data_IF_090934115042
#
_entry.id   IF_090934115042
#
_cell.length_a   1.000
_cell.length_b   1.000
_cell.length_c   1.000
_cell.angle_alpha   90.00
_cell.angle_beta   90.00
_cell.angle_gamma   90.00
#
_symmetry.space_group_name_H-M   'P 1'
#
loop_
_entity.id
_entity.type
_entity.pdbx_description
1 polymer ?
#
# COMPACT_ATOMS: atom_id res chain seq x y z
N UNK A 1 28.75 34.69 17.51
CA UNK A 1 28.39 33.95 16.24
C UNK A 1 27.79 32.90 16.67
N UNK A 2 26.72 32.76 15.44
CA UNK A 2 25.63 31.71 14.96
C UNK A 2 26.50 30.86 13.98
N UNK A 3 26.92 29.47 14.73
CA UNK A 3 27.09 28.40 14.06
C UNK A 3 26.22 28.58 12.90
N UNK A 4 27.19 28.62 11.38
CA UNK A 4 26.38 28.22 10.28
C UNK A 4 26.54 27.09 9.87
N UNK A 5 25.35 25.94 9.45
CA UNK A 5 25.32 24.37 9.17
C UNK A 5 25.31 24.74 7.51
N UNK A 6 25.83 24.17 6.75
CA UNK A 6 25.67 23.42 5.16
C UNK A 6 25.40 21.75 5.13
N UNK A 7 23.86 21.21 4.51
CA UNK A 7 23.79 20.27 4.25
C UNK A 7 23.58 20.44 2.86
N UNK A 8 24.55 19.45 2.40
CA UNK A 8 24.68 18.75 0.79
C UNK A 8 24.50 17.39 0.90
N UNK A 9 22.97 17.32 -0.32
CA UNK A 9 22.30 16.60 -0.37
C UNK A 9 23.10 15.78 -1.80
N UNK A 10 23.73 14.63 -2.03
CA UNK A 10 24.10 14.30 -3.26
C UNK A 10 23.18 13.31 -3.64
N UNK A 11 21.71 13.28 -3.96
CA UNK A 11 20.54 12.49 -4.56
C UNK A 11 21.20 11.46 -5.46
N UNK A 12 20.76 10.11 -5.35
CA UNK A 12 21.08 9.05 -5.74
C UNK A 12 22.82 8.45 -5.59
N UNK A 13 23.34 9.26 -4.91
CA UNK A 13 24.91 8.79 -4.31
C UNK A 13 24.95 7.73 -3.05
N UNK A 14 24.97 6.44 -3.91
CA UNK A 14 25.00 5.47 -2.88
C UNK A 14 26.37 4.14 -3.16
N UNK A 15 26.15 3.54 -2.45
CA UNK A 15 27.17 2.78 -2.05
C UNK A 15 27.01 1.46 -2.79
N UNK A 16 27.50 0.90 -3.35
CA UNK A 16 27.14 -0.35 -4.91
C UNK A 16 28.18 -1.34 -4.14
N UNK A 17 27.62 -3.12 -4.22
CA UNK A 17 27.96 -4.43 -3.89
C UNK A 17 28.95 -4.66 -4.67
N UNK A 18 28.74 -4.27 -5.84
CA UNK A 18 29.41 -4.87 -7.06
C UNK A 18 29.86 -3.70 -7.95
N UNK A 19 31.03 -3.07 -7.41
CA UNK A 19 31.99 -2.11 -7.81
C UNK A 19 32.35 -1.89 -9.37
N UNK A 20 31.99 -2.85 -10.41
CA UNK A 20 32.30 -2.93 -11.36
C UNK A 20 31.33 -2.69 -12.54
N UNK A 21 29.96 -2.40 -11.75
CA UNK A 21 28.91 -2.07 -12.39
C UNK A 21 28.32 -0.42 -11.97
N UNK A 22 28.87 -0.18 -10.90
CA UNK A 22 28.55 1.17 -10.46
C UNK A 22 30.27 2.52 -10.86
N UNK A 23 28.68 3.63 -11.51
CA UNK A 23 29.48 4.55 -12.01
C UNK A 23 30.35 5.77 -11.29
N UNK A 24 29.70 5.88 -10.23
CA UNK A 24 30.28 6.24 -8.62
C UNK A 24 31.82 5.61 -8.25
N UNK A 25 32.15 4.99 -8.22
CA UNK A 25 33.25 3.81 -8.13
C UNK A 25 34.10 3.69 -8.98
N UNK A 26 33.47 3.92 -10.34
CA UNK A 26 34.93 4.59 -11.29
C UNK A 26 34.85 5.57 -11.88
N UNK A 27 34.42 6.63 -11.07
CA UNK A 27 34.48 7.78 -11.51
C UNK A 27 35.57 8.45 -10.76
N UNK A 28 36.31 9.38 -10.94
CA UNK A 28 37.60 10.11 -10.16
C UNK A 28 36.95 10.91 -9.17
N UNK A 29 37.09 10.57 -7.85
CA UNK A 29 36.04 11.41 -7.15
C UNK A 29 37.03 11.83 -5.80
N UNK A 30 38.02 12.46 -6.19
CA UNK A 30 39.76 12.46 -5.07
C UNK A 30 38.90 13.20 -4.00
N UNK A 31 38.12 14.15 -3.89
CA UNK A 31 37.96 15.13 -2.84
C UNK A 31 37.26 13.96 -1.90
N UNK A 32 35.93 13.36 -2.24
CA UNK A 32 35.21 12.95 -1.84
C UNK A 32 35.33 11.52 -1.11
N UNK A 33 36.12 10.68 -1.97
CA UNK A 33 37.21 9.69 -1.40
C UNK A 33 38.11 10.50 0.20
N UNK A 34 38.31 11.52 -0.02
CA UNK A 34 39.31 12.14 1.09
C UNK A 34 38.35 12.05 2.31
N UNK A 35 37.34 12.63 1.91
CA UNK A 35 36.23 12.36 3.06
C UNK A 35 35.87 11.36 4.01
N UNK A 36 35.63 10.23 2.76
CA UNK A 36 35.63 8.92 3.74
C UNK A 36 36.70 8.73 4.54
N UNK A 37 38.11 9.52 4.01
CA UNK A 37 39.27 9.04 4.99
C UNK A 37 39.38 9.47 6.62
N UNK A 38 38.71 10.85 6.35
CA UNK A 38 39.37 12.15 7.33
C UNK A 38 38.19 12.47 8.12
N UNK A 39 37.18 12.30 7.96
CA UNK A 39 35.89 12.73 8.60
C UNK A 39 34.95 11.43 8.76
N UNK A 40 34.40 11.53 10.13
CA UNK A 40 32.78 10.82 10.52
C UNK A 40 32.02 10.37 9.47
N UNK A 41 32.07 9.26 9.33
CA UNK A 41 30.49 8.56 8.05
C UNK A 41 29.77 7.33 8.53
N UNK A 42 28.77 7.09 8.35
CA UNK A 42 27.75 6.00 8.36
C UNK A 42 26.96 6.13 7.19
N UNK A 43 26.11 4.97 7.39
CA UNK A 43 25.61 4.39 6.12
C UNK A 43 24.31 4.53 6.51
N UNK A 44 23.26 4.50 5.84
CA UNK A 44 21.85 4.82 5.55
C UNK A 44 21.17 3.96 4.95
N UNK A 45 19.95 3.15 4.94
CA UNK A 45 18.85 2.28 4.17
C UNK A 45 18.35 3.70 3.71
N UNK A 46 18.20 3.07 1.91
CA UNK A 46 17.88 3.62 0.90
C UNK A 46 16.50 3.13 0.62
N UNK A 47 15.64 2.19 1.34
CA UNK A 47 14.55 0.91 0.70
C UNK A 47 14.25 0.63 1.88
N UNK A 48 12.68 0.26 1.56
CA UNK A 48 11.83 -0.67 2.37
C UNK A 48 11.41 0.32 3.44
N UNK A 49 11.51 -0.20 4.48
CA UNK A 49 10.53 -0.39 5.97
C UNK A 49 11.27 1.15 6.78
N UNK A 50 12.72 1.16 5.83
CA UNK A 50 13.64 1.89 6.73
C UNK A 50 13.48 3.73 6.45
N UNK A 51 12.62 3.65 4.96
CA UNK A 51 12.18 4.83 4.34
C UNK A 51 10.88 4.98 4.38
N UNK A 52 10.37 4.38 5.09
CA UNK A 52 8.91 4.05 5.05
C UNK A 52 8.10 3.84 3.93
N UNK A 53 8.68 2.86 2.85
CA UNK A 53 7.96 2.20 1.86
C UNK A 53 7.50 1.00 2.01
N UNK A 54 6.90 0.21 1.45
CA UNK A 54 6.74 -1.68 2.06
C UNK A 54 7.93 -1.89 1.80
N UNK A 55 8.30 -3.27 2.33
CA UNK A 55 9.36 -3.82 2.28
C UNK A 55 9.74 -4.65 1.07
N UNK A 56 11.02 -4.21 0.52
CA UNK A 56 11.46 -4.83 -1.23
C UNK A 56 11.67 -3.33 -1.86
N UNK A 57 10.77 -3.01 -1.66
CA UNK A 57 10.62 -1.80 -2.52
C UNK A 57 11.86 -0.47 -2.15
N UNK A 58 12.58 -0.23 -3.79
CA UNK A 58 13.23 0.27 -3.84
C UNK A 58 13.02 1.75 -3.50
N UNK A 59 13.69 2.81 -3.18
CA UNK A 59 13.55 4.22 -2.12
C UNK A 59 13.51 4.94 -3.45
N UNK A 60 13.09 6.79 -3.08
CA UNK A 60 13.22 7.32 -4.38
C UNK A 60 13.01 8.60 -3.60
N UNK A 61 13.87 9.53 -4.46
CA UNK A 61 14.08 11.18 -3.84
C UNK A 61 13.19 11.66 -2.99
N UNK A 62 11.90 11.23 -3.57
CA UNK A 62 10.76 12.48 -2.29
C UNK A 62 10.72 11.54 -1.14
N UNK A 63 10.60 10.13 -0.98
CA UNK A 63 10.42 9.96 0.30
C UNK A 63 11.83 10.20 1.44
N UNK A 64 12.52 10.02 0.40
CA UNK A 64 13.99 10.26 1.20
C UNK A 64 14.57 11.75 1.53
N UNK A 65 14.12 12.83 0.79
CA UNK A 65 13.80 14.35 1.12
C UNK A 65 12.59 14.30 2.27
N UNK A 66 11.71 13.58 2.69
CA UNK A 66 10.67 13.93 3.43
C UNK A 66 10.80 13.50 4.30
N UNK A 67 12.10 11.75 4.96
CA UNK A 67 12.65 11.63 6.13
C UNK A 67 13.71 12.70 6.59
N UNK A 68 14.41 12.82 5.38
CA UNK A 68 15.90 14.67 5.89
C UNK A 68 14.67 15.24 6.37
N UNK A 69 13.62 16.05 5.86
CA UNK A 69 13.11 17.52 6.54
C UNK A 69 12.37 16.83 7.69
N UNK A 70 11.34 15.68 7.77
CA UNK A 70 10.76 15.51 9.11
C UNK A 70 11.82 15.15 10.39
N UNK A 71 13.08 15.03 9.98
CA UNK A 71 14.44 14.13 10.65
C UNK A 71 13.61 12.49 11.53
N UNK A 72 12.48 11.88 11.04
CA UNK A 72 12.34 10.62 11.04
C UNK A 72 11.78 9.63 9.92
N UNK A 73 11.78 8.72 10.22
CA UNK A 73 10.74 7.96 8.90
C UNK A 73 9.13 7.86 8.62
N UNK A 74 9.03 8.67 7.57
CA UNK A 74 7.39 8.47 7.18
C UNK A 74 7.04 7.98 6.57
N UNK A 75 5.84 6.74 7.21
CA UNK A 75 5.63 5.67 6.72
C UNK A 75 4.50 6.21 5.36
N UNK A 76 4.64 5.59 4.29
CA UNK A 76 3.58 5.83 3.34
C UNK A 76 2.73 5.14 3.77
N UNK A 77 1.18 6.05 2.78
CA UNK A 77 -0.24 5.28 3.25
C UNK A 77 -0.41 3.89 2.90
N UNK A 78 0.53 3.42 2.15
CA UNK A 78 0.11 1.68 1.84
C UNK A 78 1.13 1.07 3.01
N UNK A 79 2.42 1.65 3.09
CA UNK A 79 2.86 0.97 4.47
C UNK A 79 2.39 1.19 5.69
N UNK A 80 1.78 2.27 6.13
CA UNK A 80 0.74 2.21 7.11
C UNK A 80 -0.14 1.26 7.23
N UNK A 81 -1.15 1.10 6.51
CA UNK A 81 -1.99 -0.19 6.25
C UNK A 81 -1.43 -1.54 6.28
N UNK A 82 -0.41 -1.71 5.71
CA UNK A 82 0.26 -3.12 6.08
C UNK A 82 0.91 -3.39 6.99
N UNK A 83 1.06 -2.42 8.30
CA UNK A 83 1.24 -2.68 9.32
C UNK A 83 0.58 -2.79 10.25
N UNK A 84 -1.03 -1.67 10.01
CA UNK A 84 -2.16 -1.72 10.72
C UNK A 84 -2.55 -3.17 10.65
N UNK A 85 -2.42 -3.53 9.64
CA UNK A 85 -2.86 -5.38 9.00
C UNK A 85 -1.77 -6.32 10.08
N UNK A 86 -0.47 -6.45 9.95
CA UNK A 86 0.25 -6.93 10.82
C UNK A 86 0.24 -6.48 11.87
N UNK A 87 -0.11 -5.93 12.67
CA UNK A 87 -0.28 -5.43 13.88
C UNK A 87 -1.90 -6.07 14.70
N UNK A 88 -2.35 -5.86 13.95
CA UNK A 88 -4.03 -6.29 13.83
C UNK A 88 -4.76 -5.06 14.72
N UNK A 89 -4.60 -3.81 13.89
CA UNK A 89 -5.09 -2.70 14.11
C UNK A 89 -5.82 -2.09 13.04
N UNK A 90 -5.93 -2.46 11.80
CA UNK A 90 -6.85 -1.87 10.82
C UNK A 90 -8.28 -1.99 11.23
N UNK A 91 -8.87 -3.06 11.75
CA UNK A 91 -10.09 -3.18 11.50
C UNK A 91 -10.80 -2.46 13.12
N UNK A 92 -9.57 -2.21 13.86
CA UNK A 92 -9.98 -1.45 15.37
C UNK A 92 -9.84 0.64 15.01
N UNK A 93 -9.70 0.80 13.77
CA UNK A 93 -9.70 1.77 13.56
C UNK A 93 -10.83 2.83 13.97
N UNK A 94 -10.66 3.59 14.33
CA UNK A 94 -11.94 4.23 14.67
C UNK A 94 -13.17 4.58 13.97
N UNK A 95 -12.83 5.01 12.80
CA UNK A 95 -14.19 5.06 11.66
C UNK A 95 -14.69 4.33 11.17
N UNK A 96 -13.57 3.37 10.84
CA UNK A 96 -14.17 1.15 10.73
C UNK A 96 -14.99 0.71 11.86
N UNK A 97 -14.62 1.22 13.38
CA UNK A 97 -15.65 0.37 14.42
C UNK A 97 -16.71 1.25 14.31
N UNK A 98 -17.26 2.77 14.18
CA UNK A 98 -17.72 3.25 13.86
C UNK A 98 -19.04 2.27 12.94
N UNK A 99 -18.65 2.51 12.10
CA UNK A 99 -19.52 1.96 10.79
C UNK A 99 -19.74 0.31 10.64
N UNK A 100 -19.03 -0.38 11.34
CA UNK A 100 -18.99 -2.10 11.51
C UNK A 100 -20.36 -1.82 13.12
N UNK A 101 -20.03 -0.86 13.80
CA UNK A 101 -21.31 -1.08 15.07
C UNK A 101 -22.53 -0.33 14.75
N UNK A 102 -22.43 0.61 14.20
CA UNK A 102 -23.55 1.41 13.28
C UNK A 102 -24.78 0.40 12.34
N UNK A 103 -23.83 -0.61 11.92
CA UNK A 103 -24.19 -1.75 10.87
C UNK A 103 -25.05 -2.72 12.19
N UNK A 104 -23.99 -3.07 12.56
CA UNK A 104 -24.65 -4.22 14.08
C UNK A 104 -25.99 -3.57 14.76
N UNK A 105 -25.73 -2.23 15.54
CA UNK A 105 -26.80 -1.86 15.98
C UNK A 105 -28.40 -1.57 15.50
N UNK A 106 -27.86 -1.34 13.86
CA UNK A 106 -29.50 -0.81 13.46
C UNK A 106 -29.55 -2.30 12.49
N UNK A 107 -29.17 -3.37 12.63
CA UNK A 107 -29.39 -4.10 11.54
C UNK A 107 -28.88 -3.73 10.08
N UNK A 108 -28.18 -3.41 9.75
CA UNK A 108 -27.86 -2.87 7.97
C UNK A 108 -26.17 -3.33 7.60
N UNK A 109 -26.35 -3.51 6.45
CA UNK A 109 -25.35 -4.29 5.54
C UNK A 109 -24.22 -3.33 5.82
N UNK A 110 -23.29 -4.08 5.76
CA UNK A 110 -22.03 -3.85 5.54
C UNK A 110 -21.22 -3.70 3.84
N UNK A 111 -21.42 -3.08 3.12
CA UNK A 111 -20.35 -3.01 1.79
C UNK A 111 -19.05 -2.67 1.69
N UNK A 112 -17.79 -3.65 1.37
CA UNK A 112 -16.84 -3.17 1.11
C UNK A 112 -16.38 -3.46 -0.11
N UNK A 113 -15.96 -2.48 -0.89
CA UNK A 113 -15.56 -2.29 -1.92
C UNK A 113 -13.92 -1.90 -2.47
N UNK A 114 -13.57 -2.22 -3.54
CA UNK A 114 -12.28 -2.03 -4.00
C UNK A 114 -11.35 -3.14 -4.58
N UNK A 115 -10.20 -2.83 -4.99
CA UNK A 115 -9.74 -3.25 -6.01
C UNK A 115 -8.93 -4.51 -5.36
N UNK A 116 -9.44 -5.83 -5.99
CA UNK A 116 -8.85 -7.61 -5.28
C UNK A 116 -7.45 -7.74 -5.72
N UNK A 117 -6.23 -7.22 -5.33
CA UNK A 117 -5.18 -7.79 -6.09
C UNK A 117 -3.86 -7.98 -4.68
N UNK A 118 -2.54 -8.33 -5.12
CA UNK A 118 -1.52 -8.28 -4.04
C UNK A 118 -0.47 -7.38 -4.84
N UNK A 119 -0.97 -7.03 -5.41
CA UNK A 119 -0.06 -5.24 -6.57
C UNK A 119 0.76 -4.83 -5.28
N UNK A 120 0.15 -4.19 -4.59
CA UNK A 120 0.27 -3.31 -3.61
C UNK A 120 0.09 -1.62 -3.73
N UNK A 121 -0.65 -1.30 -5.22
CA UNK A 121 -0.45 -0.27 -5.55
C UNK A 121 -1.62 1.02 -5.02
N UNK A 122 -2.56 0.01 -5.10
CA UNK A 122 -3.97 0.82 -4.66
C UNK A 122 -4.47 0.29 -3.68
N UNK A 123 -4.79 -1.18 -3.54
CA UNK A 123 -5.05 -2.12 -2.08
C UNK A 123 -4.02 -3.18 -2.17
N UNK A 124 -4.10 -3.76 -0.82
CA UNK A 124 -3.88 -5.15 -1.23
C UNK A 124 -4.82 -6.32 0.20
N UNK A 125 -5.06 -7.53 -0.69
CA UNK A 125 -6.04 -8.68 -0.67
C UNK A 125 -6.48 -8.64 0.90
N UNK A 126 -5.01 -8.65 1.67
CA UNK A 126 -5.19 -8.63 2.97
C UNK A 126 -5.43 -7.57 3.88
N UNK A 127 -5.56 -6.77 3.14
CA UNK A 127 -6.11 -5.56 3.99
C UNK A 127 -8.05 -5.88 3.99
N UNK A 128 -8.79 -6.08 2.73
CA UNK A 128 -9.43 -6.80 2.87
C UNK A 128 -10.13 -8.06 3.95
N UNK A 129 -9.34 -8.87 3.65
CA UNK A 129 -9.49 -10.25 4.98
C UNK A 129 -9.08 -9.57 6.15
N UNK A 130 -8.16 -8.62 6.72
CA UNK A 130 -8.13 -8.26 7.86
C UNK A 130 -9.52 -7.23 8.41
N UNK A 131 -10.35 -7.09 7.44
CA UNK A 131 -11.71 -5.87 7.26
C UNK A 131 -12.75 -7.70 7.96
N UNK A 132 -12.37 -8.17 7.37
CA UNK A 132 -13.73 -9.36 7.05
C UNK A 132 -13.37 -10.51 8.98
N UNK A 133 -12.45 -10.31 8.91
CA UNK A 133 -11.97 -10.77 10.40
C UNK A 133 -12.58 -10.31 11.48
N UNK A 134 -12.36 -8.84 11.20
CA UNK A 134 -13.14 -7.45 12.51
C UNK A 134 -14.97 -7.97 12.20
N UNK A 135 -15.14 -7.95 10.83
CA UNK A 135 -16.75 -7.96 11.04
C UNK A 135 -17.15 -9.00 11.52
N UNK A 136 -16.37 -10.66 11.37
CA UNK A 136 -16.32 -11.90 12.25
C UNK A 136 -16.13 -11.60 13.63
N UNK A 137 -15.33 -10.81 14.36
CA UNK A 137 -15.45 -10.81 15.50
C UNK A 137 -16.48 -9.77 16.17
N UNK A 138 -16.75 -9.14 15.55
CA UNK A 138 -18.01 -7.89 16.04
C UNK A 138 -19.21 -9.13 15.55
N UNK A 139 -19.44 -10.03 14.88
CA UNK A 139 -20.41 -10.82 14.56
C UNK A 139 -21.61 -10.53 13.60
N UNK A 140 -20.96 -9.56 12.83
CA UNK A 140 -21.65 -9.12 11.53
C UNK A 140 -22.07 -9.99 10.40
N UNK A 141 -23.15 -10.32 10.03
CA UNK A 141 -24.00 -11.73 9.39
C UNK A 141 -23.95 -10.71 7.72
N UNK A 142 -24.62 -9.38 7.72
CA UNK A 142 -24.95 -8.89 6.52
C UNK A 142 -23.55 -7.88 5.69
N UNK A 143 -22.19 -8.94 5.28
CA UNK A 143 -21.33 -8.42 5.08
C UNK A 143 -21.20 -8.79 3.41
N UNK A 144 -21.27 -7.70 2.34
CA UNK A 144 -21.00 -7.82 1.00
C UNK A 144 -19.78 -7.29 0.42
N UNK A 145 -19.24 -8.30 -0.40
CA UNK A 145 -18.05 -7.62 -0.84
C UNK A 145 -18.00 -7.57 -2.67
N UNK A 146 -17.61 -6.07 -2.57
CA UNK A 146 -17.83 -5.83 -4.38
C UNK A 146 -16.68 -5.82 -5.10
N UNK A 147 -15.74 -7.07 -5.50
CA UNK A 147 -14.60 -7.54 -5.80
C UNK A 147 -14.41 -6.45 -7.21
N UNK A 148 -13.37 -5.83 -7.83
CA UNK A 148 -12.30 -5.22 -8.42
C UNK A 148 -11.67 -6.04 -9.02
N UNK A 149 -11.54 -6.48 -9.90
CA UNK A 149 -10.51 -7.43 -10.82
C UNK A 149 -9.13 -6.93 -11.28
N UNK A 150 -7.88 -6.73 -10.98
CA UNK A 150 -6.89 -6.03 -11.73
C UNK A 150 -6.42 -6.76 -12.57
N UNK A 151 -5.27 -6.65 -12.92
CA UNK A 151 -4.47 -7.04 -14.37
C UNK A 151 -3.69 -5.70 -14.96
N UNK A 152 -3.67 -5.43 -14.01
CA UNK A 152 -2.58 -3.90 -14.52
C UNK A 152 -1.48 -4.49 -13.30
N UNK A 153 -1.88 -4.07 -11.87
CA UNK A 153 -0.54 -3.71 -11.10
C UNK A 153 -0.18 -5.51 -10.63
N UNK A 154 -1.01 -6.23 -10.68
CA UNK A 154 -0.53 -7.57 -10.93
C UNK A 154 -0.61 -8.33 -12.44
N UNK A 155 0.09 -9.51 -12.42
CA UNK A 155 -0.59 -10.18 -13.21
C UNK A 155 -1.93 -10.43 -14.19
N UNK A 156 -2.01 -10.11 -15.38
CA UNK A 156 -3.55 -10.14 -16.06
C UNK A 156 -4.27 -11.20 -15.39
N UNK A 157 -3.87 -12.49 -15.47
CA UNK A 157 -4.33 -13.78 -15.49
C UNK A 157 -5.08 -14.18 -13.83
N UNK A 158 -4.24 -13.55 -12.95
CA UNK A 158 -4.40 -13.36 -11.74
C UNK A 158 -6.08 -13.26 -11.14
N UNK A 159 -6.55 -12.89 -11.80
CA UNK A 159 -7.85 -12.13 -11.29
C UNK A 159 -9.10 -13.45 -11.01
N UNK A 160 -9.19 -14.49 -12.14
CA UNK A 160 -9.86 -15.33 -10.87
C UNK A 160 -9.25 -16.18 -9.91
N UNK A 161 -7.50 -16.28 -9.65
CA UNK A 161 -7.00 -17.18 -7.87
C UNK A 161 -7.72 -16.31 -7.36
N UNK A 162 -7.72 -15.01 -7.33
CA UNK A 162 -8.22 -13.73 -6.22
C UNK A 162 -9.11 -14.02 -5.72
N UNK A 163 -10.89 -14.07 -6.81
CA UNK A 163 -11.67 -14.27 -6.45
C UNK A 163 -11.90 -15.65 -5.50
N UNK A 164 -11.31 -16.27 -6.44
CA UNK A 164 -11.36 -18.13 -5.60
C UNK A 164 -10.95 -17.93 -4.04
N UNK A 165 -9.26 -17.18 -3.53
CA UNK A 165 -9.40 -16.79 -2.60
C UNK A 165 -10.09 -16.17 -1.66
N UNK A 166 -10.85 -15.09 -2.32
CA UNK A 166 -11.71 -14.37 -1.32
C UNK A 166 -12.86 -14.72 -0.56
N UNK A 167 -13.28 -16.46 -1.96
CA UNK A 167 -14.57 -16.85 -1.93
C UNK A 167 -14.32 -17.52 -0.60
N UNK A 168 -13.03 -18.25 -0.44
CA UNK A 168 -12.71 -19.64 0.15
C UNK A 168 -12.26 -18.54 1.92
N UNK A 169 -12.33 -17.49 1.50
CA UNK A 169 -11.78 -16.33 2.93
C UNK A 169 -12.98 -16.36 3.44
N UNK A 170 -14.12 -15.69 2.68
CA UNK A 170 -15.30 -15.45 2.93
C UNK A 170 -16.32 -16.83 3.87
N UNK A 171 -16.19 -17.89 3.61
CA UNK A 171 -16.72 -18.84 3.59
C UNK A 171 -16.17 -19.31 5.32
N UNK A 172 -15.20 -19.17 5.65
CA UNK A 172 -14.17 -19.49 6.71
C UNK A 172 -14.43 -17.97 7.98
N UNK A 173 -14.70 -16.92 7.48
CA UNK A 173 -15.12 -15.48 8.35
C UNK A 173 -16.84 -15.39 8.48
N UNK A 174 -17.12 -13.98 7.26
CA UNK A 174 -18.75 -13.82 7.41
C UNK A 174 -18.51 -13.00 6.12
N UNK A 175 -20.08 -12.77 5.71
CA UNK A 175 -20.29 -12.48 4.69
C UNK A 175 -20.30 -13.30 2.94
N UNK A 176 -20.64 -12.24 1.69
CA UNK A 176 -20.74 -12.57 0.40
C UNK A 176 -19.83 -11.85 -0.35
N UNK A 177 -19.28 -12.71 -1.32
CA UNK A 177 -19.10 -12.04 -2.68
C UNK A 177 -20.50 -11.61 -3.50
N UNK A 178 -20.52 -10.66 -3.51
CA UNK A 178 -21.55 -9.84 -4.23
C UNK A 178 -21.71 -9.53 -5.73
N UNK A 179 -20.46 -8.72 -5.59
CA UNK A 179 -20.39 -8.45 -7.68
C UNK A 179 -18.83 -8.58 -7.50
N UNK A 180 -18.73 -8.68 -8.88
CA UNK A 180 -17.20 -8.88 -9.58
C UNK A 180 -17.27 -7.86 -11.01
N UNK A 181 -15.97 -7.22 -10.62
CA UNK A 181 -15.93 -6.13 -12.18
C UNK A 181 -14.68 -6.00 -11.89
N UNK A 182 -13.99 -5.95 -13.65
CA UNK A 182 -13.19 -5.45 -13.59
C UNK A 182 -12.77 -3.68 -13.88
N UNK A 183 -11.24 -3.59 -13.13
CA UNK A 183 -11.06 -2.56 -12.77
C UNK A 183 -10.87 -1.30 -13.96
N UNK A 184 -11.44 -2.27 -15.44
CA UNK A 184 -11.16 -0.79 -16.29
C UNK A 184 -12.65 -0.31 -16.59
N UNK A 185 -13.44 -1.36 -15.79
CA UNK A 185 -14.81 -0.35 -16.01
C UNK A 185 -14.96 0.25 -14.63
N UNK A 186 -14.78 -0.61 -13.28
CA UNK A 186 -14.92 0.01 -12.32
C UNK A 186 -13.91 1.51 -11.72
N UNK A 187 -12.84 1.35 -12.11
CA UNK A 187 -11.70 2.76 -11.72
C UNK A 187 -11.37 3.57 -13.11
N UNK A 188 -12.20 3.28 -13.85
CA UNK A 188 -11.93 4.81 -15.10
C UNK A 188 -11.95 5.90 -14.86
N UNK A 189 -10.59 6.67 -14.57
CA UNK A 189 -10.23 7.92 -14.82
C UNK A 189 -10.09 8.73 -16.09
N UNK A 190 -10.39 8.11 -16.90
CA UNK A 190 -10.11 9.12 -18.52
C UNK A 190 -12.08 9.74 -18.88
N UNK A 191 -12.77 9.85 -17.61
CA UNK A 191 -14.14 10.38 -18.41
C UNK A 191 -15.21 9.19 -18.76
N UNK A 192 -14.96 8.27 -19.12
CA UNK A 192 -15.39 6.88 -19.99
C UNK A 192 -16.79 6.65 -19.26
N UNK A 193 -17.81 7.65 -19.38
CA UNK A 193 -19.11 7.02 -18.67
C UNK A 193 -19.69 5.61 -19.09
N UNK A 194 -19.68 5.23 -19.91
CA UNK A 194 -20.26 4.22 -20.60
C UNK A 194 -19.53 2.71 -19.64
N UNK A 195 -18.29 3.42 -19.34
CA UNK A 195 -17.36 2.16 -18.62
C UNK A 195 -18.15 1.88 -17.38
N UNK A 196 -17.43 3.25 -16.73
CA UNK A 196 -18.32 3.39 -15.03
C UNK A 196 -19.97 2.92 -15.06
N UNK A 197 -20.56 3.23 -15.31
CA UNK A 197 -21.90 3.19 -15.90
C UNK A 197 -22.11 1.34 -15.75
N UNK A 198 -20.96 0.21 -16.46
CA UNK A 198 -21.76 -0.91 -15.98
C UNK A 198 -21.21 -0.96 -14.62
N UNK A 199 -20.17 -0.61 -14.06
CA UNK A 199 -19.69 -0.96 -12.52
C UNK A 199 -20.55 -0.46 -11.54
N UNK A 200 -21.11 0.72 -12.04
CA UNK A 200 -22.37 1.30 -11.28
C UNK A 200 -23.63 0.34 -11.61
N UNK A 201 -24.30 0.15 -12.63
CA UNK A 201 -25.16 -0.72 -12.80
C UNK A 201 -25.06 -2.27 -11.89
N UNK A 202 -24.08 -2.36 -11.68
CA UNK A 202 -23.91 -4.36 -11.32
C UNK A 202 -23.77 -3.72 -9.65
N UNK A 203 -23.57 -2.42 -9.07
CA UNK A 203 -23.30 -2.18 -7.73
C UNK A 203 -24.99 -1.66 -7.06
N UNK A 204 -25.49 -1.44 -8.20
CA UNK A 204 -26.78 -0.45 -7.56
C UNK A 204 -28.33 -1.26 -8.00
N UNK A 205 -28.16 -1.97 -9.25
CA UNK A 205 -29.50 -2.49 -9.72
C UNK A 205 -29.40 -4.41 -9.51
N UNK A 206 -28.10 -4.57 -9.35
CA UNK A 206 -27.88 -6.08 -9.15
C UNK A 206 -27.42 -7.08 -10.34
#
# INVERSE_FOLDING_TARGET
MSKKVLLAILDGWGLAENPEVCAITKAHTPFVDSCYQKYPHTQLHASGLEVGLPEGQIGNSEVGHMNLGAGRVVYQNLTRLNLAVKNGTLGKEKPIQEAFLHAQKNNKNVHLLGLLSDGGVHSHITHLEALLDEAKDLGLKNVFVHAFTDGRDCDPHRGKVFVKEIQEYLAKTTGKLATITGRFFAMDRDKRWERVKKAYDALVNG
#
